data_IF_787923662961
#
_entry.id   IF_787923662961
#
_cell.length_a   1.000
_cell.length_b   1.000
_cell.length_c   1.000
_cell.angle_alpha   90.00
_cell.angle_beta   90.00
_cell.angle_gamma   90.00
#
_symmetry.space_group_name_H-M   'P 1'
#
loop_
_entity.id
_entity.type
_entity.pdbx_description
1 polymer ?
#
# COMPACT_ATOMS: atom_id res chain seq x y z
N UNK A 1 -38.87 -3.14 -9.06
CA UNK A 1 -39.08 -4.01 -7.95
C UNK A 1 -38.00 -3.01 -6.70
N UNK A 2 -39.08 -2.66 -6.17
CA UNK A 2 -38.62 -1.78 -4.75
C UNK A 2 -37.24 -2.25 -3.97
N UNK A 3 -36.25 -2.01 -4.17
CA UNK A 3 -35.49 -1.89 -2.80
C UNK A 3 -35.98 -1.08 -1.78
N UNK A 4 -36.51 -2.00 -0.67
CA UNK A 4 -36.86 -1.08 0.54
C UNK A 4 -35.98 -1.00 1.78
N UNK A 5 -35.59 0.68 2.02
CA UNK A 5 -34.98 0.43 2.73
C UNK A 5 -35.12 0.42 3.97
N UNK A 6 -34.11 -0.81 3.86
CA UNK A 6 -34.20 -1.82 5.77
C UNK A 6 -32.97 -0.34 6.38
N UNK A 7 -33.52 0.37 7.41
CA UNK A 7 -32.69 0.72 7.93
C UNK A 7 -32.09 -0.37 9.51
N UNK A 8 -31.15 -0.63 8.82
CA UNK A 8 -29.87 -1.95 9.35
C UNK A 8 -30.17 -1.00 10.90
N UNK A 9 -30.61 -1.78 12.01
CA UNK A 9 -30.90 -1.08 13.28
C UNK A 9 -29.15 -1.18 13.44
N UNK A 10 -28.60 0.12 14.25
CA UNK A 10 -27.48 -0.28 14.87
C UNK A 10 -27.38 -1.77 15.58
N UNK A 11 -26.67 -2.42 15.69
CA UNK A 11 -26.51 -3.51 16.82
C UNK A 11 -25.48 -3.60 17.32
N UNK A 12 -25.89 -2.95 19.34
CA UNK A 12 -24.75 -3.07 19.68
C UNK A 12 -24.81 -4.70 20.14
N UNK A 13 -23.83 -5.36 20.09
CA UNK A 13 -23.26 -6.53 20.07
C UNK A 13 -22.59 -6.52 21.85
N UNK A 14 -23.61 -6.82 22.81
CA UNK A 14 -23.00 -6.45 24.48
C UNK A 14 -22.30 -7.58 24.82
N UNK A 15 -22.09 -9.12 24.77
CA UNK A 15 -21.27 -9.88 24.70
C UNK A 15 -21.11 -11.41 23.92
N UNK A 16 -20.58 -12.22 24.24
CA UNK A 16 -20.02 -13.31 23.46
C UNK A 16 -21.17 -13.79 23.11
N UNK A 17 -22.13 -13.82 23.60
CA UNK A 17 -23.46 -14.86 23.74
C UNK A 17 -24.03 -14.00 22.69
N UNK A 18 -24.97 -13.06 22.63
CA UNK A 18 -25.33 -12.13 21.23
C UNK A 18 -24.43 -12.25 20.05
N UNK A 19 -23.04 -12.48 20.04
CA UNK A 19 -22.30 -11.87 19.33
C UNK A 19 -23.00 -13.92 18.46
N UNK A 20 -22.47 -14.67 19.38
CA UNK A 20 -22.45 -16.42 18.87
C UNK A 20 -24.05 -16.40 18.19
N UNK A 21 -24.75 -15.94 18.64
CA UNK A 21 -26.21 -15.94 18.21
C UNK A 21 -26.39 -15.13 16.86
N UNK A 22 -25.72 -13.83 16.82
CA UNK A 22 -25.88 -13.26 15.28
C UNK A 22 -24.77 -13.98 14.44
N UNK A 23 -23.55 -14.54 14.60
CA UNK A 23 -22.96 -15.42 13.70
C UNK A 23 -22.98 -16.77 13.18
N UNK A 24 -23.83 -17.81 14.65
CA UNK A 24 -24.83 -19.12 13.83
C UNK A 24 -25.56 -18.74 13.04
N UNK A 25 -26.53 -17.74 12.48
CA UNK A 25 -27.48 -17.60 11.85
C UNK A 25 -27.04 -17.21 10.19
N UNK A 26 -25.63 -17.80 10.08
CA UNK A 26 -24.84 -17.46 9.09
C UNK A 26 -24.06 -19.11 8.70
N UNK A 27 -24.08 -19.54 7.49
CA UNK A 27 -23.62 -21.11 7.08
C UNK A 27 -21.90 -20.86 7.43
N UNK A 28 -21.45 -22.05 8.16
CA UNK A 28 -20.10 -21.90 8.53
C UNK A 28 -19.14 -21.89 6.98
N UNK A 29 -17.98 -20.88 6.94
CA UNK A 29 -16.95 -21.14 5.67
C UNK A 29 -16.31 -22.35 5.48
N UNK A 30 -16.53 -22.65 4.69
CA UNK A 30 -15.48 -24.23 4.29
C UNK A 30 -14.45 -24.04 3.85
N UNK A 31 -13.25 -23.60 3.95
CA UNK A 31 -11.70 -23.69 3.27
C UNK A 31 -11.20 -24.46 2.30
N UNK A 32 -12.21 -25.81 2.41
CA UNK A 32 -11.67 -26.87 1.01
C UNK A 32 -12.02 -26.19 -0.21
N UNK A 33 -13.00 -25.09 -0.05
CA UNK A 33 -13.87 -24.76 -1.13
C UNK A 33 -13.00 -23.45 -1.79
N UNK A 34 -12.20 -23.07 -1.63
CA UNK A 34 -11.50 -21.96 -1.86
C UNK A 34 -11.08 -21.92 -2.95
N UNK A 35 -10.94 -20.97 -3.58
CA UNK A 35 -10.78 -20.64 -5.04
C UNK A 35 -9.56 -19.84 -5.22
N UNK A 36 -8.87 -19.43 -6.40
CA UNK A 36 -8.02 -18.35 -6.17
C UNK A 36 -8.37 -17.12 -5.74
N UNK A 37 -7.06 -16.69 -4.81
CA UNK A 37 -7.37 -15.38 -4.03
C UNK A 37 -7.58 -14.16 -5.57
N UNK A 38 -7.38 -14.32 -6.84
CA UNK A 38 -8.39 -13.84 -7.59
C UNK A 38 -9.88 -13.28 -7.84
N UNK A 39 -10.07 -13.77 -6.83
CA UNK A 39 -11.92 -13.86 -6.79
C UNK A 39 -11.60 -12.59 -6.08
N UNK A 40 -11.28 -12.69 -4.82
CA UNK A 40 -11.31 -11.38 -4.26
C UNK A 40 -10.62 -9.97 -4.83
N UNK A 41 -9.85 -9.84 -5.70
CA UNK A 41 -9.06 -9.04 -6.02
C UNK A 41 -9.56 -8.57 -7.62
N UNK A 42 -11.00 -8.90 -7.69
CA UNK A 42 -11.12 -9.27 -9.35
C UNK A 42 -11.68 -7.66 -9.35
N UNK A 43 -11.31 -6.67 -11.17
CA UNK A 43 -11.07 -5.59 -10.73
C UNK A 43 -12.72 -5.22 -10.97
N UNK A 44 -13.98 -6.30 -11.84
CA UNK A 44 -15.04 -5.96 -11.90
C UNK A 44 -16.07 -6.63 -11.17
N UNK A 45 -15.24 -6.85 -9.33
CA UNK A 45 -16.08 -6.83 -8.24
C UNK A 45 -16.25 -5.94 -7.71
N UNK A 46 -17.19 -5.89 -6.88
CA UNK A 46 -17.35 -4.96 -5.38
C UNK A 46 -17.79 -6.02 -4.64
N UNK A 47 -16.68 -6.68 -3.69
CA UNK A 47 -16.72 -7.02 -2.55
C UNK A 47 -17.49 -6.41 -1.50
N UNK A 48 -18.72 -7.25 -0.28
CA UNK A 48 -18.76 -6.96 0.84
C UNK A 48 -18.23 -7.40 2.03
N UNK A 49 -17.63 -7.09 3.07
CA UNK A 49 -17.14 -7.87 3.80
C UNK A 49 -17.51 -7.52 5.30
N UNK A 50 -18.35 -8.03 6.23
CA UNK A 50 -18.85 -7.77 7.70
C UNK A 50 -18.10 -8.32 8.30
N UNK A 51 -18.00 -7.67 9.68
CA UNK A 51 -17.05 -8.02 10.82
C UNK A 51 -18.10 -7.72 11.73
N UNK A 52 -18.04 -8.86 12.76
CA UNK A 52 -19.05 -9.22 13.94
C UNK A 52 -18.00 -9.05 15.17
N UNK A 53 -17.83 -7.77 15.97
CA UNK A 53 -17.14 -7.94 17.15
C UNK A 53 -18.02 -7.65 18.23
N UNK A 54 -17.77 -8.05 19.89
CA UNK A 54 -18.52 -7.72 21.04
C UNK A 54 -18.20 -5.85 20.97
N UNK A 55 -19.25 -5.50 21.90
CA UNK A 55 -18.58 -3.53 22.14
C UNK A 55 -17.83 -3.67 22.70
N UNK A 56 -17.34 -4.32 23.63
CA UNK A 56 -15.71 -4.32 24.26
C UNK A 56 -14.87 -4.48 23.71
N UNK A 57 -14.56 -5.59 22.81
CA UNK A 57 -13.57 -5.26 21.72
C UNK A 57 -13.37 -4.46 20.43
N UNK A 58 -14.43 -3.73 20.28
CA UNK A 58 -14.65 -2.41 19.38
C UNK A 58 -14.40 -1.72 20.15
N UNK A 59 -15.03 -1.35 21.14
CA UNK A 59 -13.73 0.22 22.35
C UNK A 59 -12.59 -0.41 22.51
N UNK A 60 -12.17 -1.16 22.63
CA UNK A 60 -10.85 -1.67 22.98
C UNK A 60 -9.72 -0.93 21.27
N UNK A 61 -10.64 -1.47 20.48
CA UNK A 61 -9.61 -0.82 19.22
C UNK A 61 -10.33 0.62 18.98
N UNK A 62 -11.03 0.82 19.45
CA UNK A 62 -11.67 2.77 19.11
C UNK A 62 -10.80 3.66 20.07
N UNK A 63 -10.63 3.29 21.10
CA UNK A 63 -10.06 3.62 22.38
C UNK A 63 -8.41 3.77 22.16
N UNK A 64 -7.24 2.49 21.68
CA UNK A 64 -6.45 3.19 21.27
C UNK A 64 -5.96 2.37 19.90
N UNK A 65 -6.47 3.10 18.63
CA UNK A 65 -5.92 2.32 17.13
C UNK A 65 -4.57 2.11 16.96
N UNK A 66 -3.90 3.15 17.70
CA UNK A 66 -2.22 3.09 17.15
C UNK A 66 -1.47 2.38 17.74
N UNK A 67 -1.86 1.51 19.03
CA UNK A 67 -1.74 0.57 19.48
C UNK A 67 -1.55 -0.62 18.56
N UNK A 68 -2.55 -0.46 17.66
CA UNK A 68 -2.60 -1.80 16.58
C UNK A 68 -2.68 -2.88 17.28
N UNK A 69 -3.01 -3.31 18.41
CA UNK A 69 -3.62 -4.75 19.07
C UNK A 69 -5.13 -5.30 18.19
N UNK A 70 -4.55 -6.65 17.79
CA UNK A 70 -5.81 -7.66 17.62
C UNK A 70 -6.69 -7.95 18.85
N UNK A 71 -8.06 -7.53 18.47
CA UNK A 71 -9.45 -8.18 19.17
C UNK A 71 -9.90 -9.32 18.66
N UNK A 72 -10.19 -10.14 19.41
CA UNK A 72 -11.13 -11.35 18.81
C UNK A 72 -12.32 -10.67 17.88
N UNK A 73 -12.91 -11.32 16.81
CA UNK A 73 -14.23 -11.17 15.99
C UNK A 73 -14.46 -12.12 14.83
N UNK A 74 -15.20 -12.06 14.53
CA UNK A 74 -15.71 -12.58 13.17
C UNK A 74 -16.27 -12.10 11.54
N UNK A 75 -15.40 -12.70 10.80
CA UNK A 75 -15.80 -11.91 9.52
C UNK A 75 -16.92 -13.28 8.83
N UNK A 76 -17.77 -12.23 8.27
CA UNK A 76 -18.88 -12.88 7.12
C UNK A 76 -18.28 -12.09 5.90
N UNK A 77 -18.25 -13.34 4.89
CA UNK A 77 -18.46 -13.24 3.55
C UNK A 77 -19.04 -13.93 2.48
N UNK A 78 -20.19 -12.91 1.56
CA UNK A 78 -21.26 -14.25 0.98
C UNK A 78 -21.88 -14.85 1.97
N UNK A 79 -22.29 -14.64 3.04
CA UNK A 79 -23.29 -15.22 3.81
C UNK A 79 -22.56 -15.84 4.99
N UNK A 80 -21.32 -16.30 4.58
CA UNK A 80 -20.75 -17.41 5.51
C UNK A 80 -19.69 -17.07 6.44
N UNK A 81 -19.46 -17.37 7.53
CA UNK A 81 -19.01 -17.07 8.68
C UNK A 81 -17.53 -17.62 8.60
N UNK A 82 -16.40 -16.65 8.95
CA UNK A 82 -15.23 -17.47 9.09
C UNK A 82 -15.31 -16.68 11.01
N UNK A 83 -15.35 -18.13 11.79
CA UNK A 83 -14.83 -17.39 13.63
C UNK A 83 -13.71 -17.22 13.87
N UNK A 84 -13.30 -16.44 14.84
CA UNK A 84 -12.09 -16.08 15.53
C UNK A 84 -11.28 -15.51 14.38
N UNK A 85 -11.08 -14.80 14.01
CA UNK A 85 -10.21 -14.01 13.58
C UNK A 85 -9.95 -12.89 14.24
N UNK A 86 -8.89 -12.56 14.15
CA UNK A 86 -7.97 -10.96 14.97
C UNK A 86 -8.68 -10.08 13.69
N UNK A 87 -8.90 -9.31 14.36
CA UNK A 87 -9.35 -7.60 14.02
C UNK A 87 -8.22 -6.63 14.49
N UNK A 88 -8.34 -5.41 13.65
CA UNK A 88 -7.68 -4.17 14.18
C UNK A 88 -7.30 -3.35 12.72
N UNK A 89 -7.07 -1.67 13.93
CA UNK A 89 -6.70 -0.84 12.97
C UNK A 89 -5.25 -1.04 12.10
N UNK A 90 -5.04 0.05 11.62
CA UNK A 90 -3.75 -0.10 10.89
C UNK A 90 -3.07 1.59 10.56
N UNK A 91 -1.73 1.74 10.74
CA UNK A 91 -1.90 2.93 9.63
C UNK A 91 0.10 3.06 10.73
N UNK A 92 0.78 4.05 9.48
CA UNK A 92 1.35 5.00 10.06
C UNK A 92 1.22 6.15 10.43
N UNK A 93 2.03 7.26 10.67
CA UNK A 93 2.04 8.42 10.77
C UNK A 93 0.83 9.17 10.52
N UNK A 94 0.61 9.49 9.05
CA UNK A 94 0.05 9.89 8.01
C UNK A 94 -1.88 9.42 8.08
N UNK A 95 -1.43 8.05 8.97
CA UNK A 95 -2.99 7.63 8.54
C UNK A 95 -3.47 8.00 9.99
N UNK A 96 -3.07 8.27 10.66
CA UNK A 96 -3.42 8.64 11.75
C UNK A 96 -4.16 10.12 12.31
N UNK A 97 -3.24 10.70 11.57
CA UNK A 97 -3.34 12.30 11.45
C UNK A 97 -4.84 12.79 11.13
N UNK A 98 -5.33 13.54 11.98
CA UNK A 98 -6.84 14.03 12.38
C UNK A 98 -7.58 13.39 12.27
N UNK A 99 -7.45 11.98 12.62
CA UNK A 99 -8.51 11.10 13.04
C UNK A 99 -8.09 10.41 14.60
N UNK A 100 -7.11 10.94 15.35
CA UNK A 100 -7.20 10.17 16.77
C UNK A 100 -7.18 11.82 17.92
N UNK A 101 -7.75 11.37 18.97
CA UNK A 101 -7.93 12.35 19.77
C UNK A 101 -6.57 13.56 20.07
N UNK A 102 -5.62 12.51 19.95
CA UNK A 102 -4.15 13.39 20.11
C UNK A 102 -3.62 13.45 19.02
N UNK A 103 -3.92 15.26 18.50
CA UNK A 103 -2.90 15.47 17.34
C UNK A 103 -1.32 15.19 17.52
N UNK A 104 -1.02 14.97 18.07
CA UNK A 104 0.91 14.98 18.02
C UNK A 104 1.44 13.79 16.99
N UNK A 105 2.04 14.34 16.15
CA UNK A 105 2.38 13.88 14.98
C UNK A 105 3.80 12.97 15.49
N UNK A 106 4.16 13.34 15.95
CA UNK A 106 5.55 12.24 16.39
C UNK A 106 5.31 11.41 17.65
N UNK A 107 3.67 11.42 17.86
CA UNK A 107 3.16 10.20 18.68
C UNK A 107 1.70 9.79 18.88
N UNK A 108 1.03 9.63 17.67
CA UNK A 108 -0.06 9.54 17.55
C UNK A 108 -0.86 8.66 18.92
N UNK A 109 -1.84 8.83 19.15
CA UNK A 109 -2.37 8.33 20.34
C UNK A 109 -3.67 9.01 20.81
N UNK A 110 -4.62 7.75 21.53
CA UNK A 110 -5.78 8.18 22.06
C UNK A 110 -6.78 8.07 20.88
N UNK A 111 -8.14 8.07 21.22
CA UNK A 111 -9.45 7.43 20.74
C UNK A 111 -9.80 7.97 19.33
N UNK A 112 -10.24 6.99 18.54
CA UNK A 112 -11.06 7.20 16.93
C UNK A 112 -11.29 8.61 17.05
N UNK A 113 -11.25 9.43 16.09
CA UNK A 113 -12.92 10.50 15.77
C UNK A 113 -13.07 10.50 14.62
N UNK A 114 -12.41 9.44 13.48
CA UNK A 114 -12.61 9.68 12.24
C UNK A 114 -13.87 8.72 12.34
N UNK A 115 -14.51 8.42 11.04
CA UNK A 115 -15.68 7.35 10.54
C UNK A 115 -15.05 6.17 10.40
N UNK A 116 -13.88 6.43 9.79
CA UNK A 116 -13.23 4.88 9.47
C UNK A 116 -11.53 5.01 9.68
N UNK A 117 -11.20 3.99 9.74
CA UNK A 117 -9.44 3.93 9.76
C UNK A 117 -9.34 2.77 8.97
N UNK A 118 -7.68 2.57 8.19
CA UNK A 118 -7.64 1.44 7.64
C UNK A 118 -7.38 0.39 9.11
N UNK A 119 -8.10 -0.99 8.06
CA UNK A 119 -8.13 -2.39 8.78
C UNK A 119 -7.08 -3.31 8.79
N UNK A 120 -7.16 -4.29 9.26
CA UNK A 120 -6.59 -5.22 9.31
C UNK A 120 -7.03 -6.76 9.67
N UNK A 121 -7.23 -7.80 8.96
CA UNK A 121 -8.36 -9.03 9.58
C UNK A 121 -7.18 -9.77 9.64
N UNK A 122 -6.86 -10.41 10.27
CA UNK A 122 -6.10 -11.90 10.66
C UNK A 122 -6.90 -12.93 10.40
N UNK A 123 -6.76 -13.78 9.44
CA UNK A 123 -7.70 -15.20 9.36
C UNK A 123 -7.14 -16.14 10.11
N UNK A 124 -5.58 -16.24 10.18
CA UNK A 124 -4.96 -17.59 10.96
C UNK A 124 -4.72 -16.96 12.17
N UNK A 125 -5.86 -16.00 13.23
CA UNK A 125 -5.73 -15.86 14.32
C UNK A 125 -5.63 -17.01 15.27
N UNK A 126 -6.36 -17.65 15.35
CA UNK A 126 -6.39 -19.05 15.85
C UNK A 126 -6.12 -20.50 15.47
N UNK A 127 -4.85 -20.87 14.79
CA UNK A 127 -4.76 -21.43 13.76
C UNK A 127 -4.37 -21.33 12.67
N UNK A 128 -4.32 -22.61 11.46
CA UNK A 128 -3.54 -22.05 10.12
C UNK A 128 -4.85 -21.37 9.11
N UNK A 129 -5.58 -21.44 9.22
CA UNK A 129 -6.96 -21.14 8.05
C UNK A 129 -6.35 -20.41 7.43
N UNK A 130 -6.78 -20.39 6.02
CA UNK A 130 -6.84 -18.99 4.86
C UNK A 130 -7.88 -19.21 4.61
N UNK A 131 -8.76 -17.64 4.19
CA UNK A 131 -9.36 -17.36 3.00
C UNK A 131 -8.90 -17.02 1.67
N UNK A 132 -9.47 -17.71 0.69
CA UNK A 132 -9.01 -17.85 -0.18
C UNK A 132 -7.60 -18.19 -0.73
N UNK A 133 -6.49 -18.42 0.32
CA UNK A 133 -5.34 -18.56 0.47
C UNK A 133 -4.60 -17.64 1.08
N UNK A 134 -4.85 -16.93 1.33
CA UNK A 134 -4.84 -15.73 2.14
C UNK A 134 -4.78 -16.00 3.91
N UNK A 135 -3.73 -15.51 4.38
CA UNK A 135 -3.72 -15.19 5.94
C UNK A 135 -4.36 -13.96 6.93
N UNK A 136 -4.21 -12.81 5.88
CA UNK A 136 -4.58 -11.63 6.03
C UNK A 136 -5.40 -11.13 4.90
N UNK A 137 -6.36 -9.90 5.20
CA UNK A 137 -6.53 -9.05 4.23
C UNK A 137 -6.74 -7.52 4.85
N UNK A 138 -6.21 -7.07 3.98
CA UNK A 138 -6.14 -5.39 4.09
C UNK A 138 -7.25 -4.31 3.63
N UNK A 139 -7.82 -2.98 4.18
CA UNK A 139 -8.34 -2.75 3.89
C UNK A 139 -8.09 -0.98 4.07
N UNK A 140 -7.30 0.00 3.00
CA UNK A 140 -6.92 1.08 3.68
C UNK A 140 -8.24 2.00 2.90
N UNK A 141 -8.17 3.01 4.32
CA UNK A 141 -9.48 3.93 4.65
C UNK A 141 -9.30 4.94 3.74
N UNK A 142 -8.03 5.23 2.92
CA UNK A 142 -8.56 6.41 1.92
C UNK A 142 -9.00 7.79 2.06
N UNK A 143 -8.81 7.77 3.44
CA UNK A 143 -9.11 9.27 4.19
C UNK A 143 -8.40 10.45 3.35
N UNK A 144 -7.12 10.24 3.01
CA UNK A 144 -6.49 11.64 2.10
C UNK A 144 -6.86 11.75 0.94
N UNK A 145 -7.17 10.86 0.12
CA UNK A 145 -7.85 10.58 -1.11
C UNK A 145 -9.08 11.17 -1.37
N UNK A 146 -9.61 11.55 -1.63
CA UNK A 146 -11.34 11.79 -1.74
C UNK A 146 -11.50 11.51 -3.13
N UNK A 147 -10.90 11.31 -3.86
CA UNK A 147 -10.87 10.73 -5.18
C UNK A 147 -11.23 8.81 -5.30
N UNK A 148 -11.00 8.41 -4.13
CA UNK A 148 -10.54 7.15 -3.68
C UNK A 148 -9.82 5.90 -5.29
N UNK A 149 -9.00 6.45 -5.93
CA UNK A 149 -8.72 6.12 -7.33
C UNK A 149 -7.41 5.79 -7.00
N UNK A 150 -6.68 6.23 -6.07
CA UNK A 150 -5.03 6.48 -6.20
C UNK A 150 -4.22 5.21 -6.38
N UNK A 151 -4.69 4.88 -4.94
CA UNK A 151 -4.32 3.72 -4.93
C UNK A 151 -4.37 2.52 -5.67
N UNK A 152 -5.47 2.39 -6.14
CA UNK A 152 -6.03 1.26 -7.14
C UNK A 152 -5.80 1.50 -8.55
N UNK A 153 -5.20 2.89 -8.88
CA UNK A 153 -4.61 3.31 -10.10
C UNK A 153 -3.19 3.07 -10.02
N UNK A 154 -3.06 3.44 -9.21
CA UNK A 154 -0.52 3.07 -8.86
C UNK A 154 -0.89 2.03 -8.94
N UNK A 155 -1.21 0.30 -8.07
CA UNK A 155 -0.93 -0.58 -8.70
C UNK A 155 -1.45 -1.35 -9.66
N UNK A 156 -1.91 -1.01 -10.08
CA UNK A 156 -2.58 -1.07 -11.59
C UNK A 156 -1.43 -0.48 -12.49
N UNK A 157 -1.19 0.52 -12.86
CA UNK A 157 0.15 0.63 -13.35
C UNK A 157 1.27 -0.12 -12.91
N UNK A 158 1.63 -0.47 -11.98
CA UNK A 158 3.15 -0.84 -11.94
C UNK A 158 2.43 -2.75 -12.58
N UNK A 159 1.50 -3.14 -12.32
CA UNK A 159 1.16 -4.34 -12.38
C UNK A 159 0.93 -4.60 -13.76
N UNK A 160 0.25 -3.93 -14.64
CA UNK A 160 0.05 -4.07 -16.11
C UNK A 160 1.31 -3.70 -17.08
N UNK A 161 2.39 -2.98 -16.37
CA UNK A 161 3.58 -3.20 -16.58
C UNK A 161 4.50 -3.92 -16.69
N UNK A 162 4.17 -4.92 -15.99
CA UNK A 162 4.63 -6.34 -15.74
C UNK A 162 5.62 -6.23 -14.24
N UNK A 163 5.80 -5.35 -13.61
CA UNK A 163 6.24 -5.34 -12.29
C UNK A 163 5.03 -6.27 -10.97
N UNK A 164 5.93 -6.65 -10.34
CA UNK A 164 5.30 -7.76 -9.39
C UNK A 164 4.96 -6.68 -7.99
N UNK A 165 3.63 -6.04 -8.14
CA UNK A 165 3.22 -5.50 -6.94
C UNK A 165 1.73 -6.03 -6.34
N UNK A 166 0.99 -5.34 -5.43
CA UNK A 166 -0.19 -5.86 -4.54
C UNK A 166 -1.32 -5.60 -5.52
N UNK A 167 -2.70 -6.61 -5.35
CA UNK A 167 -3.34 -6.44 -6.09
C UNK A 167 -4.48 -5.31 -5.18
N UNK A 168 -5.45 -4.39 -6.04
CA UNK A 168 -6.08 -3.75 -5.20
C UNK A 168 -7.12 -3.37 -6.15
N UNK A 169 -8.06 -3.20 -5.17
CA UNK A 169 -9.15 -3.04 -5.81
C UNK A 169 -10.55 -2.18 -4.74
N UNK A 170 -11.89 -2.14 -5.00
CA UNK A 170 -12.31 -1.58 -3.80
C UNK A 170 -13.23 -2.55 -3.09
N UNK A 171 -13.90 -2.64 -1.96
CA UNK A 171 -14.45 -2.99 -1.23
C UNK A 171 -15.32 -2.42 -0.12
N UNK A 172 -16.59 -2.93 -0.06
CA UNK A 172 -17.16 -2.22 1.07
C UNK A 172 -17.19 -3.45 2.33
N UNK A 173 -17.06 -2.51 3.77
CA UNK A 173 -16.71 -2.95 5.10
C UNK A 173 -17.89 -2.33 5.71
N UNK A 174 -18.79 -3.58 5.96
CA UNK A 174 -19.96 -3.18 7.20
C UNK A 174 -18.96 -3.47 9.09
N UNK A 175 -19.39 -3.03 9.97
CA UNK A 175 -19.03 -3.10 11.57
C UNK A 175 -19.91 -3.48 11.93
N UNK A 176 -20.91 -4.45 12.67
CA UNK A 176 -21.77 -4.90 13.29
C UNK A 176 -23.08 -4.71 12.58
N UNK A 177 -23.04 -4.93 11.10
CA UNK A 177 -24.07 -4.62 10.87
C UNK A 177 -24.00 -2.85 10.18
N UNK A 178 -23.27 -2.02 10.57
CA UNK A 178 -22.92 -1.05 10.28
C UNK A 178 -22.33 -0.60 8.83
N UNK A 179 -22.51 0.06 7.25
CA UNK A 179 -22.01 0.32 6.83
C UNK A 179 -20.40 1.16 7.32
N UNK A 180 -19.30 1.02 7.01
CA UNK A 180 -18.32 1.57 7.43
C UNK A 180 -17.65 2.39 6.26
N UNK A 181 -17.77 2.08 5.12
CA UNK A 181 -17.38 2.88 4.10
C UNK A 181 -16.85 2.47 2.79
N UNK A 182 -16.81 2.77 2.03
CA UNK A 182 -15.57 2.17 0.27
C UNK A 182 -13.97 2.35 1.27
N UNK A 183 -13.70 1.13 1.17
CA UNK A 183 -12.16 1.05 1.19
C UNK A 183 -11.34 0.18 -0.05
N UNK A 184 -10.05 1.24 -0.46
CA UNK A 184 -9.64 -0.16 -0.89
C UNK A 184 -8.91 -1.53 0.15
N UNK A 185 -9.20 -2.46 -0.89
CA UNK A 185 -8.83 -3.73 -0.54
C UNK A 185 -7.84 -4.07 -1.31
N UNK A 186 -6.42 -4.19 -0.65
CA UNK A 186 -5.06 -4.12 -0.69
C UNK A 186 -4.11 -5.26 -0.46
N UNK A 187 -3.69 -6.34 -1.76
CA UNK A 187 -3.11 -7.33 -1.32
C UNK A 187 -2.36 -7.34 -0.02
N UNK A 188 -1.58 -7.76 0.87
CA UNK A 188 -1.00 -8.39 2.23
C UNK A 188 0.20 -8.62 1.58
N UNK A 189 1.26 -8.02 1.55
CA UNK A 189 3.06 -8.57 0.99
C UNK A 189 3.39 -9.66 2.21
N UNK A 190 2.74 -10.65 1.97
CA UNK A 190 3.91 -11.88 3.14
C UNK A 190 3.61 -13.36 2.29
N UNK A 191 4.28 -14.27 2.17
CA UNK A 191 4.46 -15.37 2.29
C UNK A 191 3.86 -16.15 1.55
N UNK A 192 1.98 -15.93 1.38
CA UNK A 192 0.84 -15.89 0.66
C UNK A 192 0.80 -15.15 -0.78
N UNK A 193 1.41 -13.84 -0.49
CA UNK A 193 1.73 -12.88 -1.99
C UNK A 193 2.96 -13.97 -2.58
N UNK A 194 4.17 -13.97 -1.75
CA UNK A 194 5.45 -14.99 -2.31
C UNK A 194 5.05 -15.88 -3.36
N UNK A 195 3.65 -16.97 -2.85
CA UNK A 195 3.27 -17.96 -3.24
C UNK A 195 2.67 -18.07 -4.38
N UNK A 196 1.75 -16.40 -4.75
CA UNK A 196 1.25 -16.39 -5.83
C UNK A 196 2.24 -15.63 -6.79
N UNK A 197 2.61 -14.79 -7.00
CA UNK A 197 3.80 -14.13 -7.41
C UNK A 197 4.96 -14.50 -7.78
N UNK A 198 5.53 -15.36 -7.04
CA UNK A 198 6.75 -15.39 -7.84
C UNK A 198 6.86 -17.23 -8.19
N UNK A 199 8.21 -17.57 -8.79
CA UNK A 199 8.25 -18.81 -9.13
C UNK A 199 8.69 -19.38 -8.24
N UNK A 200 9.67 -18.92 -7.56
CA UNK A 200 10.19 -19.34 -6.32
C UNK A 200 9.86 -18.52 -5.33
N UNK A 201 8.66 -18.90 -4.50
CA UNK A 201 8.02 -18.46 -3.45
C UNK A 201 8.89 -17.84 -1.89
N UNK A 202 9.65 -19.34 -2.25
CA UNK A 202 10.61 -19.71 -0.46
C UNK A 202 11.67 -18.84 -0.20
N UNK A 203 11.62 -17.32 -1.16
CA UNK A 203 12.90 -16.40 -0.96
C UNK A 203 12.46 -15.46 0.09
N UNK A 204 13.04 -14.85 0.99
CA UNK A 204 13.28 -14.07 1.70
C UNK A 204 12.15 -12.51 1.39
N UNK A 205 12.01 -12.29 2.12
CA UNK A 205 11.14 -10.68 1.45
C UNK A 205 10.75 -9.85 2.87
N UNK A 206 11.50 -8.54 2.20
CA UNK A 206 12.13 -7.67 3.31
C UNK A 206 11.02 -6.47 3.56
N UNK A 207 11.04 -5.76 4.29
CA UNK A 207 9.86 -4.16 4.32
C UNK A 207 10.93 -3.75 4.31
N UNK A 208 11.30 -2.54 3.73
CA UNK A 208 11.79 -1.45 4.22
C UNK A 208 13.36 -1.07 4.69
N UNK A 209 14.13 -2.11 3.72
CA UNK A 209 15.33 -2.34 4.09
C UNK A 209 16.00 -2.03 3.04
N UNK A 210 16.74 -0.58 3.03
CA UNK A 210 17.55 -0.48 1.77
C UNK A 210 18.91 -0.87 2.15
N UNK A 211 19.62 -1.60 1.11
CA UNK A 211 20.85 -2.14 1.14
C UNK A 211 22.31 -1.30 1.38
N UNK A 212 21.95 -0.39 1.40
CA UNK A 212 23.43 0.78 1.41
C UNK A 212 22.50 2.26 1.90
N UNK A 213 23.59 2.51 3.00
CA UNK A 213 23.52 3.59 3.87
C UNK A 213 23.21 4.96 2.86
N UNK A 214 22.82 5.82 3.19
CA UNK A 214 23.18 7.16 2.19
C UNK A 214 24.48 7.75 2.79
N UNK A 215 25.19 7.71 3.29
CA UNK A 215 26.39 7.88 3.32
C UNK A 215 27.37 7.03 2.52
N UNK A 216 26.85 5.48 1.72
CA UNK A 216 27.28 5.13 1.14
C UNK A 216 27.93 3.57 1.55
N UNK A 217 27.97 4.08 2.78
CA UNK A 217 28.62 2.52 3.82
C UNK A 217 27.30 1.28 3.96
N UNK A 218 27.77 0.09 4.02
CA UNK A 218 27.34 -1.13 4.12
C UNK A 218 26.29 -0.85 5.49
N UNK A 219 25.13 -1.74 5.52
CA UNK A 219 24.34 -1.96 6.40
C UNK A 219 24.83 -3.29 7.06
N UNK A 220 24.32 -3.03 8.97
CA UNK A 220 24.82 -4.24 9.48
C UNK A 220 23.50 -5.21 9.74
N UNK A 221 23.82 -6.85 9.85
CA UNK A 221 23.16 -7.23 9.52
C UNK A 221 21.82 -7.72 10.37
N UNK A 222 21.87 -7.10 11.58
CA UNK A 222 20.36 -7.27 12.42
C UNK A 222 19.42 -6.11 11.48
N UNK A 223 19.83 -5.01 10.72
CA UNK A 223 18.60 -3.96 9.89
C UNK A 223 18.32 -4.96 9.09
N UNK A 224 18.56 -6.29 8.54
CA UNK A 224 17.93 -7.11 7.63
C UNK A 224 17.32 -8.00 8.43
N UNK A 225 17.87 -8.51 9.35
CA UNK A 225 16.67 -9.44 10.07
C UNK A 225 15.61 -8.93 10.54
N UNK A 226 15.66 -7.45 11.36
CA UNK A 226 14.76 -7.23 11.35
C UNK A 226 13.74 -6.35 10.32
N UNK A 227 13.97 -6.46 9.20
CA UNK A 227 13.35 -6.33 8.17
C UNK A 227 12.88 -7.32 7.31
N UNK A 228 12.99 -8.95 8.20
CA UNK A 228 12.13 -10.04 7.43
C UNK A 228 11.15 -9.85 7.95
N UNK A 229 10.18 -10.26 6.49
CA UNK A 229 8.46 -10.98 6.73
C UNK A 229 8.34 -12.19 5.83
N UNK A 230 9.24 -12.95 5.96
CA UNK A 230 9.23 -13.97 5.51
C UNK A 230 10.49 -14.93 6.38
N UNK A 231 10.31 -16.11 6.62
CA UNK A 231 11.70 -17.01 7.04
C UNK A 231 12.50 -16.04 8.24
N UNK A 232 11.44 -15.66 9.21
CA UNK A 232 11.89 -14.89 10.26
C UNK A 232 12.53 -15.94 11.64
N UNK A 233 12.10 -17.20 11.77
CA UNK A 233 12.30 -18.18 12.17
C UNK A 233 14.19 -18.56 11.83
N UNK A 234 14.21 -18.93 10.57
CA UNK A 234 15.69 -18.85 10.17
C UNK A 234 16.71 -17.82 10.04
N UNK A 235 16.19 -16.65 9.97
CA UNK A 235 17.06 -15.03 9.96
C UNK A 235 18.05 -15.37 9.20
N UNK A 236 18.27 -16.13 8.25
CA UNK A 236 19.16 -15.91 6.93
C UNK A 236 19.56 -14.71 5.99
N UNK A 237 20.20 -14.18 6.20
CA UNK A 237 20.23 -12.60 5.67
C UNK A 237 21.28 -12.59 4.52
N UNK A 238 22.15 -13.65 4.32
CA UNK A 238 23.31 -13.52 4.05
C UNK A 238 23.56 -12.99 2.79
N UNK A 239 22.51 -13.02 1.85
CA UNK A 239 22.82 -12.47 0.45
C UNK A 239 22.47 -11.14 0.41
N UNK A 240 21.76 -10.96 0.73
CA UNK A 240 21.21 -9.07 0.92
C UNK A 240 22.92 -8.89 1.85
N UNK A 241 22.81 -9.27 2.69
CA UNK A 241 23.87 -8.62 3.26
C UNK A 241 25.37 -8.93 2.72
N UNK A 242 25.42 -9.91 1.60
CA UNK A 242 26.82 -9.59 0.75
C UNK A 242 26.33 -8.60 -0.53
N UNK A 243 25.32 -8.25 -1.26
CA UNK A 243 24.85 -6.96 -1.70
C UNK A 243 25.52 -5.72 -1.15
N UNK A 244 24.95 -5.99 0.51
CA UNK A 244 25.21 -4.42 0.96
C UNK A 244 26.93 -4.37 0.99
N UNK A 245 27.29 -5.59 1.70
CA UNK A 245 29.04 -5.25 1.96
C UNK A 245 29.77 -5.26 0.36
N UNK A 246 29.38 -5.15 -0.72
CA UNK A 246 30.11 -4.71 -2.26
C UNK A 246 29.40 -3.72 -2.54
N UNK A 247 28.53 -2.82 -2.19
CA UNK A 247 27.82 -1.68 -2.41
C UNK A 247 28.76 -1.19 -1.19
N UNK A 248 29.04 -0.81 0.14
CA UNK A 248 29.64 -1.00 0.95
C UNK A 248 31.43 -0.41 0.71
N UNK A 249 31.70 -1.04 -0.19
CA UNK A 249 33.01 -1.31 -0.56
C UNK A 249 33.66 -0.85 -1.97
N UNK A 250 32.81 -0.31 -2.63
CA UNK A 250 33.08 0.86 -3.69
C UNK A 250 32.57 1.91 -3.75
N UNK A 251 32.88 3.04 -4.86
CA UNK A 251 32.74 4.47 -4.44
C UNK A 251 31.13 4.52 -5.36
N UNK A 252 30.34 5.14 -5.31
CA UNK A 252 28.98 5.14 -6.03
C UNK A 252 29.51 5.38 -7.87
N UNK A 253 30.58 6.01 -8.57
CA UNK A 253 31.13 5.52 -9.69
C UNK A 253 31.03 4.03 -10.40
N UNK A 254 31.39 3.70 -9.27
CA UNK A 254 31.91 2.04 -9.94
C UNK A 254 30.51 0.79 -9.16
N UNK A 255 29.83 1.59 -8.85
CA UNK A 255 28.45 0.47 -8.33
C UNK A 255 27.95 0.10 -9.45
N UNK A 256 27.74 0.22 -10.43
CA UNK A 256 26.73 -0.10 -11.75
C UNK A 256 26.67 -1.49 -11.82
N UNK A 257 27.74 -2.56 -11.93
CA UNK A 257 28.24 -3.81 -12.12
C UNK A 257 27.89 -4.68 -10.92
N UNK A 258 27.96 -3.96 -9.75
CA UNK A 258 27.53 -4.50 -8.37
C UNK A 258 25.83 -4.57 -8.98
N UNK A 259 25.68 -3.30 -8.60
CA UNK A 259 23.57 -3.25 -8.66
C UNK A 259 23.00 -4.07 -9.71
N UNK A 260 23.73 -4.16 -11.48
CA UNK A 260 23.33 -5.14 -12.50
C UNK A 260 23.54 -6.67 -12.30
N UNK A 261 24.45 -6.99 -11.36
CA UNK A 261 24.63 -8.70 -10.72
C UNK A 261 23.49 -8.84 -10.16
N UNK A 262 22.88 -7.89 -8.98
CA UNK A 262 21.87 -8.35 -8.11
C UNK A 262 20.72 -7.50 -8.14
N UNK A 263 20.26 -7.01 -9.05
CA UNK A 263 18.67 -6.45 -9.75
C UNK A 263 19.00 -6.29 -10.96
N UNK A 264 17.80 -6.87 -11.77
CA UNK A 264 17.39 -6.94 -12.84
C UNK A 264 17.04 -5.51 -13.49
N UNK A 265 18.10 -4.78 -14.56
CA UNK A 265 17.65 -3.64 -15.23
C UNK A 265 16.57 -3.07 -15.48
N UNK A 266 16.21 -3.91 -16.46
CA UNK A 266 14.90 -3.82 -17.06
C UNK A 266 13.83 -3.81 -16.34
N UNK A 267 13.28 -4.41 -15.12
CA UNK A 267 12.78 -4.70 -14.55
C UNK A 267 12.46 -3.33 -13.46
N UNK A 268 13.76 -3.11 -12.89
CA UNK A 268 13.76 -2.05 -12.15
C UNK A 268 13.67 -0.47 -12.86
N UNK A 269 14.15 -0.24 -14.01
CA UNK A 269 14.07 1.19 -14.85
C UNK A 269 12.64 1.09 -15.20
N UNK A 270 11.37 -0.05 -15.34
CA UNK A 270 10.31 -0.12 -15.22
C UNK A 270 9.96 0.70 -14.33
N UNK A 271 10.25 0.01 -13.20
CA UNK A 271 9.45 0.12 -11.67
C UNK A 271 10.22 2.22 -11.31
N UNK A 272 10.74 2.28 -11.54
CA UNK A 272 11.23 3.89 -11.59
C UNK A 272 10.86 4.57 -12.39
N UNK A 273 10.36 4.03 -13.49
CA UNK A 273 9.46 5.07 -14.38
C UNK A 273 8.09 5.20 -14.34
N UNK A 274 7.50 3.82 -13.95
CA UNK A 274 6.16 3.73 -13.30
C UNK A 274 5.82 4.54 -12.34
N UNK A 275 6.53 4.33 -10.93
CA UNK A 275 7.28 5.19 -9.55
C UNK A 275 6.85 6.70 -10.03
N UNK A 276 7.55 7.36 -10.57
CA UNK A 276 7.75 8.68 -11.35
C UNK A 276 6.82 8.94 -11.95
N UNK A 277 6.03 8.76 -13.39
CA UNK A 277 4.51 8.95 -13.86
C UNK A 277 3.74 8.89 -13.31
N UNK A 278 3.38 7.98 -12.13
CA UNK A 278 2.15 8.05 -10.94
C UNK A 278 2.40 9.75 -9.71
N UNK A 279 3.64 9.96 -10.23
CA UNK A 279 4.27 10.91 -8.73
C UNK A 279 4.35 10.33 -7.45
N UNK A 280 4.63 9.06 -7.11
CA UNK A 280 4.66 8.69 -5.79
C UNK A 280 5.57 9.44 -4.99
N UNK A 281 5.58 10.51 -4.29
CA UNK A 281 6.18 11.27 -3.80
C UNK A 281 6.26 10.76 -2.13
N UNK A 282 5.82 9.55 -1.91
CA UNK A 282 6.18 8.91 -0.21
C UNK A 282 6.68 7.31 -0.74
N UNK A 283 7.40 7.25 -2.08
CA UNK A 283 7.96 5.78 -2.53
C UNK A 283 9.14 5.84 -2.31
N UNK A 284 9.71 4.81 -2.66
CA UNK A 284 11.17 4.29 -2.76
C UNK A 284 12.17 5.31 -3.61
N UNK A 285 11.75 6.32 -3.93
CA UNK A 285 12.66 7.42 -4.69
C UNK A 285 12.57 8.58 -3.62
N UNK A 286 11.81 8.72 -2.50
CA UNK A 286 12.34 9.59 -1.93
C UNK A 286 13.10 9.51 0.08
N UNK A 287 14.28 10.00 -0.32
CA UNK A 287 15.01 9.68 0.67
C UNK A 287 15.33 11.44 1.43
N UNK A 288 14.97 11.10 2.65
CA UNK A 288 14.23 11.85 3.68
C UNK A 288 14.97 11.63 5.30
N UNK A 289 14.84 12.79 6.09
CA UNK A 289 15.41 12.54 7.38
C UNK A 289 14.68 12.82 8.46
N UNK A 290 14.35 11.65 8.86
CA UNK A 290 13.39 11.15 10.53
C UNK A 290 14.11 11.22 11.61
N UNK A 291 14.61 12.98 11.69
CA UNK A 291 15.38 12.86 12.88
C UNK A 291 16.85 12.00 13.22
N UNK A 292 16.85 11.32 12.51
CA UNK A 292 18.20 10.38 12.42
C UNK A 292 19.54 10.98 11.70
N UNK A 293 20.63 10.55 11.18
CA UNK A 293 21.76 10.93 10.72
C UNK A 293 21.55 10.80 9.81
N UNK A 294 20.62 9.56 8.74
CA UNK A 294 20.74 9.00 7.70
C UNK A 294 19.57 9.26 6.80
N UNK A 295 19.71 9.53 5.95
CA UNK A 295 18.42 9.87 4.75
C UNK A 295 17.85 8.31 4.21
N UNK A 296 16.37 7.67 4.73
CA UNK A 296 16.40 6.93 4.45
C UNK A 296 14.92 6.82 3.10
N UNK A 297 14.66 5.80 3.03
CA UNK A 297 13.42 5.61 2.18
C UNK A 297 11.95 4.66 2.52
N UNK A 298 10.90 4.57 1.93
CA UNK A 298 9.68 4.13 2.38
C UNK A 298 9.03 3.32 1.94
N UNK A 299 7.98 2.83 1.93
CA UNK A 299 7.04 2.34 1.23
C UNK A 299 7.22 1.22 -0.06
N UNK A 300 8.49 0.31 0.41
CA UNK A 300 8.66 -0.87 -0.32
C UNK A 300 9.24 -1.92 0.35
N UNK A 301 9.02 -3.06 -0.68
CA UNK A 301 9.57 -4.56 0.11
C UNK A 301 10.95 -4.84 -0.75
N UNK A 302 11.64 -5.53 -0.71
CA UNK A 302 12.38 -6.20 -1.58
C UNK A 302 12.18 -7.75 -1.45
N UNK A 303 11.93 -8.61 -2.62
CA UNK A 303 11.64 -9.92 -2.63
C UNK A 303 13.31 -10.92 -2.85
N UNK A 304 13.98 -11.34 -2.03
CA UNK A 304 15.45 -12.46 -2.53
C UNK A 304 15.19 -13.55 -3.39
N UNK A 305 15.47 -13.45 -4.68
CA UNK A 305 15.14 -14.80 -5.15
C UNK A 305 15.89 -15.94 -4.48
N UNK A 306 15.70 -17.17 -4.06
CA UNK A 306 16.39 -18.20 -3.47
C UNK A 306 17.22 -18.64 -4.25
N UNK A 307 17.19 -19.17 -6.00
CA UNK A 307 17.52 -19.89 -6.83
C UNK A 307 18.51 -18.90 -7.25
N UNK A 308 18.77 -17.59 -7.53
CA UNK A 308 19.70 -16.39 -8.58
C UNK A 308 19.91 -15.59 -6.93
N UNK A 309 20.97 -14.73 -7.45
CA UNK A 309 21.50 -13.68 -6.57
C UNK A 309 20.35 -12.37 -7.14
N UNK A 310 19.12 -12.17 -7.59
CA UNK A 310 18.51 -11.07 -7.49
C UNK A 310 17.53 -10.62 -6.85
N UNK A 311 17.52 -9.54 -6.61
CA UNK A 311 16.65 -8.82 -5.56
C UNK A 311 15.37 -7.90 -6.31
N UNK A 312 14.13 -8.29 -6.19
CA UNK A 312 13.14 -7.50 -6.93
C UNK A 312 12.55 -6.63 -5.83
N UNK A 313 12.22 -5.16 -6.25
CA UNK A 313 11.51 -4.12 -5.73
C UNK A 313 10.06 -4.60 -6.01
N UNK A 314 9.27 -4.54 -4.73
CA UNK A 314 7.68 -4.49 -5.18
C UNK A 314 7.48 -2.90 -4.12
N UNK A 315 6.73 -2.28 -4.85
CA UNK A 315 5.83 -0.98 -4.32
C UNK A 315 4.73 -1.40 -3.43
N UNK A 316 5.15 0.03 -2.74
CA UNK A 316 3.93 -0.52 -1.05
C UNK A 316 3.57 1.41 -0.95
N UNK A 317 1.78 0.94 -0.55
CA UNK A 317 1.67 2.38 0.08
C UNK A 317 1.21 3.53 -0.94
N UNK A 318 0.54 3.41 -1.97
CA UNK A 318 0.46 4.07 -3.23
C UNK A 318 -0.59 5.04 -2.96
N UNK A 319 -1.52 5.69 -2.09
CA UNK A 319 -2.31 6.29 -1.84
C UNK A 319 -1.83 7.87 -1.48
N UNK A 320 -0.83 7.95 -1.43
CA UNK A 320 -0.11 9.67 -1.77
C UNK A 320 0.51 9.61 -3.11
N UNK A 321 0.26 8.78 -3.78
CA UNK A 321 0.45 9.08 -5.59
C UNK A 321 -0.38 9.99 -6.51
N UNK A 322 0.10 10.38 -7.41
CA UNK A 322 -0.78 11.56 -8.65
C UNK A 322 -1.08 12.86 -7.58
N UNK A 323 -0.39 13.00 -6.57
CA UNK A 323 -0.75 14.54 -5.89
C UNK A 323 0.03 15.78 -6.73
N UNK A 324 0.88 15.40 -6.92
CA UNK A 324 2.21 16.00 -7.28
C UNK A 324 2.04 16.44 -8.81
N UNK A 325 1.08 15.82 -9.82
CA UNK A 325 1.63 15.41 -11.61
C UNK A 325 1.84 16.70 -11.80
N UNK A 326 1.01 17.91 -11.55
CA UNK A 326 1.26 18.98 -12.54
C UNK A 326 2.15 20.07 -12.01
N UNK A 327 2.18 20.19 -10.95
CA UNK A 327 3.35 20.69 -10.16
C UNK A 327 4.01 20.88 -10.07
N UNK A 328 4.98 19.38 -9.97
CA UNK A 328 6.79 18.84 -11.00
C UNK A 328 7.66 19.62 -9.61
N UNK A 329 6.66 20.18 -8.67
CA UNK A 329 7.67 20.94 -7.62
C UNK A 329 8.75 20.36 -6.95
N UNK A 330 8.79 18.55 -6.56
CA UNK A 330 9.80 18.36 -5.36
C UNK A 330 11.34 18.76 -6.43
N UNK A 331 11.88 19.21 -5.64
CA UNK A 331 13.28 19.24 -6.63
C UNK A 331 14.44 18.24 -6.30
N UNK A 332 13.91 17.39 -4.89
CA UNK A 332 15.11 16.19 -4.62
C UNK A 332 14.79 15.26 -5.47
N UNK A 333 13.31 15.08 -5.63
CA UNK A 333 13.36 13.64 -6.63
C UNK A 333 12.51 14.20 -7.88
N UNK A 334 12.79 14.89 -9.05
CA UNK A 334 11.90 15.60 -9.65
C UNK A 334 11.37 14.03 -10.73
N UNK A 335 9.96 14.84 -10.37
CA UNK A 335 8.97 13.80 -10.93
C UNK A 335 9.48 13.06 -12.69
N UNK A 336 9.19 13.09 -13.48
CA UNK A 336 9.12 12.00 -14.80
C UNK A 336 10.33 12.45 -15.87
N UNK A 337 11.02 13.46 -15.38
CA UNK A 337 12.02 13.75 -16.79
C UNK A 337 13.46 14.14 -16.19
N UNK A 338 13.66 14.64 -14.74
CA UNK A 338 14.87 14.47 -13.98
C UNK A 338 15.27 13.75 -13.01
N UNK A 339 14.80 12.46 -12.59
CA UNK A 339 15.14 11.89 -11.58
C UNK A 339 16.15 11.35 -11.40
N UNK A 340 17.31 11.59 -12.15
CA UNK A 340 18.70 10.64 -12.45
C UNK A 340 19.56 12.65 -12.62
N UNK A 341 18.93 13.29 -12.03
CA UNK A 341 19.46 14.13 -11.54
C UNK A 341 19.76 14.88 -10.40
N UNK A 342 20.91 14.82 -9.86
CA UNK A 342 21.64 15.64 -8.58
C UNK A 342 21.14 16.73 -8.40
N UNK A 343 20.53 17.30 -7.38
CA UNK A 343 20.03 18.47 -6.34
C UNK A 343 21.16 18.79 -5.52
N UNK A 344 21.18 19.94 -5.44
CA UNK A 344 22.17 20.88 -4.73
C UNK A 344 23.65 19.89 -4.37
N UNK A 345 24.00 19.30 -5.15
CA UNK A 345 25.27 18.87 -5.33
C UNK A 345 24.96 16.99 -3.92
N UNK A 346 23.97 16.99 -4.20
CA UNK A 346 23.98 15.80 -2.57
C UNK A 346 23.87 16.31 -1.07
N UNK A 347 23.89 17.46 -1.11
CA UNK A 347 23.81 18.06 0.16
C UNK A 347 22.03 18.01 0.14
N UNK A 348 22.14 17.87 1.50
CA UNK A 348 19.86 17.84 1.69
C UNK A 348 19.69 19.45 2.10
N UNK A 349 18.24 19.09 1.74
CA UNK A 349 17.61 20.31 1.48
C UNK A 349 16.63 20.27 2.23
N UNK A 350 15.82 21.64 2.98
CA UNK A 350 14.29 21.13 2.78
C UNK A 350 13.57 21.30 1.74
N UNK A 351 12.14 20.41 2.09
CA UNK A 351 11.30 20.62 1.07
C UNK A 351 9.90 19.77 1.42
N UNK A 352 8.63 20.02 0.81
CA UNK A 352 7.43 19.45 1.40
C UNK A 352 6.73 20.21 2.77
N UNK A 353 5.33 20.10 2.74
CA UNK A 353 4.78 20.68 3.93
C UNK A 353 5.19 20.26 5.34
N UNK A 354 6.15 19.63 5.55
CA UNK A 354 6.53 18.94 6.57
C UNK A 354 7.99 19.84 7.00
N UNK A 355 8.53 20.40 5.78
CA UNK A 355 9.93 20.93 6.37
C UNK A 355 10.77 19.77 6.36
N UNK A 356 10.75 18.73 5.97
CA UNK A 356 12.00 17.47 5.99
C UNK A 356 13.16 17.75 5.38
N UNK A 357 13.78 17.12 5.90
CA UNK A 357 15.42 17.45 5.17
C UNK A 357 15.77 16.34 4.27
N UNK A 358 15.77 16.48 2.83
CA UNK A 358 15.25 15.80 1.90
C UNK A 358 16.75 15.83 0.79
N UNK A 359 17.24 14.45 0.16
CA UNK A 359 18.12 14.02 -0.79
C UNK A 359 17.79 13.33 -2.11
N UNK A 360 18.02 13.92 -2.91
CA UNK A 360 18.20 13.89 -4.67
C UNK A 360 18.49 12.11 -4.52
N UNK A 361 16.93 11.41 -4.94
CA UNK A 361 17.59 10.23 -5.26
C UNK A 361 18.58 9.59 -6.64
N UNK A 362 19.01 10.20 -7.02
CA UNK A 362 20.15 10.11 -7.90
C UNK A 362 21.49 10.66 -7.30
N UNK A 363 21.35 10.55 -5.65
CA UNK A 363 22.60 10.20 -5.13
C UNK A 363 23.01 9.21 -3.82
N UNK A 364 21.66 8.05 -3.85
CA UNK A 364 22.37 6.68 -3.80
C UNK A 364 22.60 5.86 -4.61
N UNK A 365 23.17 5.15 -4.14
CA UNK A 365 24.33 4.28 -5.20
C UNK A 365 23.61 3.54 -6.47
N UNK A 366 22.35 2.93 -5.96
CA UNK A 366 21.56 1.97 -6.54
C UNK A 366 20.71 2.81 -7.43
N UNK A 367 19.87 3.68 -7.31
CA UNK A 367 19.57 4.43 -7.77
C UNK A 367 20.15 5.15 -8.73
N UNK A 368 21.64 5.80 -8.57
CA UNK A 368 22.76 6.77 -9.03
C UNK A 368 23.08 5.80 -10.30
N UNK A 369 22.92 4.08 -10.23
CA UNK A 369 23.42 3.66 -11.12
C UNK A 369 22.89 3.13 -11.95
N UNK A 370 21.59 3.63 -12.30
CA UNK A 370 20.42 3.64 -13.19
C UNK A 370 20.41 4.83 -13.95
N UNK A 371 20.58 5.43 -13.34
CA UNK A 371 20.92 7.04 -13.75
C UNK A 371 21.53 7.25 -15.52
N UNK A 372 22.56 6.16 -15.69
CA UNK A 372 23.05 6.23 -16.91
C UNK A 372 22.11 5.82 -18.27
N UNK A 373 21.17 4.94 -17.65
CA UNK A 373 20.47 4.09 -18.38
C UNK A 373 19.18 5.39 -19.56
N UNK A 374 19.38 6.45 -19.34
CA UNK A 374 18.39 6.89 -19.72
C UNK A 374 17.44 6.98 -21.29
N UNK A 375 18.40 6.27 -22.16
CA UNK A 375 17.96 6.16 -23.31
C UNK A 375 16.84 4.77 -23.20
N UNK A 376 17.20 3.76 -22.56
CA UNK A 376 16.05 2.64 -22.06
C UNK A 376 15.12 3.04 -21.38
N UNK A 377 15.65 4.08 -20.47
CA UNK A 377 14.29 4.44 -19.74
C UNK A 377 13.32 5.42 -20.83
N UNK A 378 13.63 6.17 -21.18
CA UNK A 378 12.84 7.15 -22.48
C UNK A 378 12.08 6.02 -23.15
N UNK A 379 12.78 5.20 -23.96
CA UNK A 379 12.39 4.15 -24.78
C UNK A 379 11.07 3.36 -24.23
N UNK A 380 11.12 3.03 -22.30
CA UNK A 380 10.15 2.39 -21.96
C UNK A 380 8.95 3.34 -22.13
N UNK A 381 9.62 4.48 -21.48
CA UNK A 381 8.43 5.68 -21.11
C UNK A 381 7.50 5.97 -22.69
N UNK A 382 7.75 5.92 -23.49
CA UNK A 382 6.96 5.90 -24.46
C UNK A 382 6.02 4.49 -25.07
N UNK A 383 6.98 3.22 -24.74
CA UNK A 383 5.65 2.01 -24.59
C UNK A 383 4.71 2.20 -23.28
N UNK A 384 5.01 2.65 -22.01
CA UNK A 384 4.26 2.72 -21.04
C UNK A 384 3.32 3.96 -21.70
N UNK A 385 3.04 4.96 -22.06
CA UNK A 385 2.36 5.63 -22.36
C UNK A 385 1.39 5.42 -23.43
N UNK A 386 1.92 4.62 -24.44
CA UNK A 386 1.25 3.97 -25.44
C UNK A 386 0.28 2.84 -24.91
N UNK A 387 0.84 2.35 -23.94
CA UNK A 387 -0.04 0.82 -24.16
C UNK A 387 -0.89 1.24 -22.54
N UNK A 388 -0.57 1.94 -21.79
CA UNK A 388 -1.17 1.96 -20.39
C UNK A 388 -1.02 3.44 -19.89
N UNK A 389 -0.45 4.73 -19.80
CA UNK A 389 -0.55 5.44 -19.49
C UNK A 389 -0.93 6.72 -20.30
N UNK A 390 -2.33 6.33 -20.84
CA UNK A 390 -3.02 7.41 -21.64
C UNK A 390 -4.19 7.72 -21.57
N UNK A 391 -5.08 9.34 -22.18
CA UNK A 391 -6.08 9.48 -21.59
C UNK A 391 -7.77 8.61 -21.92
N UNK A 392 -7.18 7.54 -22.82
CA UNK A 392 -8.13 6.71 -22.99
C UNK A 392 -8.23 5.20 -22.34
N UNK A 393 -7.19 4.46 -21.93
CA UNK A 393 -7.32 3.95 -21.15
C UNK A 393 -8.06 4.43 -19.65
N UNK A 394 -7.12 5.80 -19.12
CA UNK A 394 -7.34 6.00 -17.66
C UNK A 394 -8.84 6.38 -17.40
N UNK A 395 -9.00 7.04 -18.36
CA UNK A 395 -10.83 7.49 -18.58
C UNK A 395 -11.63 6.17 -18.32
N UNK A 396 -11.64 5.10 -18.97
CA UNK A 396 -12.47 3.98 -19.44
C UNK A 396 -11.95 2.93 -17.50
N UNK A 397 -10.65 3.16 -17.20
CA UNK A 397 -10.53 2.39 -15.61
C UNK A 397 -11.34 3.12 -15.15
N UNK A 398 -10.63 4.68 -14.59
CA UNK A 398 -11.53 5.66 -13.61
C UNK A 398 -13.24 5.49 -14.16
N UNK A 399 -14.04 5.85 -14.81
CA UNK A 399 -15.03 5.41 -15.45
C UNK A 399 -15.58 4.21 -15.28
N UNK A 400 -15.27 3.40 -15.44
CA UNK A 400 -15.92 1.66 -14.59
C UNK A 400 -15.67 1.71 -13.13
N UNK A 401 -14.88 1.97 -12.77
CA UNK A 401 -14.65 2.31 -11.08
C UNK A 401 -15.87 2.97 -10.39
N UNK A 402 -15.93 4.06 -11.33
CA UNK A 402 -16.78 5.23 -10.86
C UNK A 402 -17.95 4.68 -10.47
N UNK A 403 -18.71 3.58 -11.50
CA UNK A 403 -19.92 3.32 -11.93
C UNK A 403 -19.85 2.40 -10.65
N UNK A 404 -18.49 1.30 -10.45
CA UNK A 404 -18.80 0.93 -9.62
C UNK A 404 -18.86 0.85 -8.16
N UNK A 405 -18.15 1.45 -8.05
CA UNK A 405 -18.40 2.40 -5.87
C UNK A 405 -19.16 3.71 -5.77
N UNK A 406 -19.96 4.41 -6.99
CA UNK A 406 -21.01 5.40 -7.05
C UNK A 406 -21.84 5.45 -5.94
N UNK A 407 -22.85 4.61 -5.91
CA UNK A 407 -23.92 4.12 -4.96
C UNK A 407 -23.46 4.23 -3.12
N UNK A 408 -22.63 3.74 -3.01
CA UNK A 408 -21.39 3.18 -1.90
C UNK A 408 -20.81 4.33 -0.93
N UNK A 409 -20.19 5.60 -2.16
CA UNK A 409 -19.49 7.10 -1.35
C UNK A 409 -20.56 7.75 -1.31
N UNK A 410 -22.09 7.47 -1.96
CA UNK A 410 -23.23 8.24 -1.75
C UNK A 410 -24.33 7.84 -0.74
N UNK A 411 -24.00 6.77 -0.14
CA UNK A 411 -24.14 5.91 1.56
C UNK A 411 -23.35 6.80 2.29
N UNK A 412 -22.05 6.68 1.80
CA UNK A 412 -20.77 6.64 2.80
C UNK A 412 -20.88 8.25 3.99
N UNK A 413 -21.53 8.95 2.70
CA UNK A 413 -21.69 10.39 2.99
C UNK A 413 -23.09 10.78 3.76
N UNK A 414 -23.93 10.18 3.18
CA UNK A 414 -25.39 10.44 3.54
C UNK A 414 -25.10 9.87 5.12
N UNK A 415 -23.85 9.08 5.83
CA UNK A 415 -23.94 8.38 7.17
C UNK A 415 -23.15 9.38 7.97
N UNK A 416 -22.36 9.46 7.19
CA UNK A 416 -20.83 10.12 7.60
C UNK A 416 -20.58 11.77 7.56
N UNK A 417 -21.44 12.44 7.03
CA UNK A 417 -21.79 13.66 6.74
C UNK A 417 -19.63 13.83 6.14
N UNK A 418 -19.70 15.51 6.37
CA UNK A 418 -18.39 15.70 6.06
C UNK A 418 -16.98 14.94 6.06
N UNK A 419 -17.06 14.23 6.52
CA UNK A 419 -16.29 13.00 6.72
C UNK A 419 -16.02 12.37 6.00
N UNK A 420 -17.03 12.31 4.93
CA UNK A 420 -16.78 11.07 3.85
C UNK A 420 -16.98 12.73 2.21
N UNK A 421 -16.53 12.16 1.58
CA UNK A 421 -16.58 13.27 -0.09
C UNK A 421 -18.48 13.41 -0.32
N UNK A 422 -19.05 14.35 -0.33
CA UNK A 422 -19.99 14.54 -1.43
C UNK A 422 -19.92 13.86 -2.62
N UNK A 423 -20.93 13.50 -3.17
CA UNK A 423 -21.03 13.06 -4.60
C UNK A 423 -20.40 14.31 -5.87
N UNK A 424 -20.20 15.25 -5.22
CA UNK A 424 -19.85 16.38 -6.38
C UNK A 424 -18.54 16.30 -5.73
N UNK A 425 -18.00 16.47 -4.29
CA UNK A 425 -16.56 16.94 -4.03
C UNK A 425 -15.79 15.21 -4.98
N UNK A 426 -16.41 13.87 -4.76
CA UNK A 426 -15.67 13.14 -5.30
C UNK A 426 -15.58 13.38 -6.65
N UNK A 427 -16.62 13.42 -7.48
CA UNK A 427 -16.79 13.57 -9.03
C UNK A 427 -15.68 14.88 -8.81
N UNK A 428 -15.63 16.30 -8.22
CA UNK A 428 -14.55 17.26 -9.17
C UNK A 428 -12.91 16.59 -8.46
N UNK A 429 -12.88 15.52 -7.84
CA UNK A 429 -11.37 14.88 -7.43
C UNK A 429 -10.85 14.00 -8.51
N UNK A 430 -12.19 13.21 -8.76
CA UNK A 430 -11.96 12.41 -9.84
C UNK A 430 -11.89 13.26 -11.39
N UNK A 431 -12.41 14.26 -11.49
CA UNK A 431 -11.97 14.80 -13.23
C UNK A 431 -10.44 15.98 -12.27
N UNK A 432 -10.21 16.63 -11.59
CA UNK A 432 -9.13 16.95 -11.15
C UNK A 432 -8.10 15.79 -11.49
N UNK A 433 -8.51 14.34 -10.86
CA UNK A 433 -7.01 13.39 -11.27
C UNK A 433 -7.18 13.43 -12.82
N UNK A 434 -7.61 13.07 -13.30
CA UNK A 434 -7.77 13.14 -14.89
C UNK A 434 -7.56 14.18 -15.56
N UNK A 435 -7.56 15.72 -14.93
CA UNK A 435 -6.87 16.53 -15.46
C UNK A 435 -5.56 16.77 -15.54
N UNK A 436 -4.70 16.38 -13.96
CA UNK A 436 -3.53 16.38 -13.45
C UNK A 436 -3.03 15.32 -14.56
N UNK A 437 -3.53 14.04 -14.54
CA UNK A 437 -2.53 12.69 -15.48
C UNK A 437 -2.44 13.39 -17.42
N UNK A 438 -3.30 13.72 -17.64
CA UNK A 438 -3.54 14.71 -19.18
C UNK A 438 -2.81 15.85 -18.97
N UNK A 439 -2.57 16.66 -18.37
CA UNK A 439 -1.67 18.01 -18.38
C UNK A 439 -0.05 17.03 -17.72
N UNK A 440 0.18 15.97 -17.32
CA UNK A 440 1.20 15.35 -16.90
C UNK A 440 1.93 14.67 -18.52
N UNK A 441 1.15 14.57 -19.44
CA UNK A 441 1.49 13.51 -20.48
C UNK A 441 2.29 14.44 -21.66
N UNK A 442 1.52 16.03 -21.43
CA UNK A 442 2.24 17.03 -22.54
C UNK A 442 3.73 17.28 -21.91
#
# INVERSE_FOLDING_TARGET
>A
TSLSCIKENIQIISDQEELNNIINSFEEYIYENDHSSDYIYDQNKLHRFDLFLTQENLDEINNNPAAENYVEGSLVFEGKVIKNVGIRYKGSIGAWVGCLSNEDWTNPSGYKTCPKLSMKIKINWKGDNKFYGMKKLQFHSQNLDKSKMHERLGYYMFRNFGITAPRSNHALLYINGEFNGVFANTENVDGPFTNKHFINPDGNLYKEVWPVKSSGGNREENYFIDGLKTNEEISDVTKIKRFSDQLGSVNKSDANEIVEDWIDKDLFLKTILVDRRIANDDGFMHFYHEGGINYENHNYYWYEDPNDDKLQLIPWDLDNSFENLISNLNPVTPIKDKWYETTNNCNGFRYGSFNLLQKSAACDKIIGSFSSYRKDYDSLDIIFQNQLFNMSNINTLLDSWYNQIKNAVEEAHSIHGDKEPSIQEWNDNINYLKYSIDQSLN
#
